data_IF_053687960694
#
_entry.id   IF_053687960694
#
_cell.length_a   1.000
_cell.length_b   1.000
_cell.length_c   1.000
_cell.angle_alpha   90.00
_cell.angle_beta   90.00
_cell.angle_gamma   90.00
#
_symmetry.space_group_name_H-M   'P 1'
#
loop_
_entity.id
_entity.type
_entity.pdbx_description
1 polymer ?
#
# COMPACT_ATOMS: atom_id res chain seq x y z
N UNK A 1 0.65 13.33 5.97
CA UNK A 1 1.29 12.35 5.05
C UNK A 1 0.56 11.39 5.04
N UNK A 2 0.22 10.47 3.63
CA UNK A 2 -0.32 9.80 3.18
C UNK A 2 0.73 8.87 2.64
N UNK A 3 1.60 7.72 3.34
CA UNK A 3 2.18 6.84 2.86
C UNK A 3 1.44 5.62 2.46
N UNK A 4 1.95 4.38 1.19
CA UNK A 4 1.40 2.98 1.32
C UNK A 4 2.32 2.12 1.50
N UNK A 5 1.71 0.97 1.33
CA UNK A 5 3.06 0.03 1.17
C UNK A 5 2.13 -1.45 0.27
N UNK A 6 3.17 -1.99 -0.64
CA UNK A 6 2.87 -2.91 -1.65
C UNK A 6 3.98 -3.61 -2.13
N UNK A 7 3.50 -4.78 -2.41
CA UNK A 7 4.40 -6.02 -3.17
C UNK A 7 4.42 -6.15 -4.60
N UNK A 8 5.57 -5.63 -5.00
CA UNK A 8 5.06 -5.95 -7.04
C UNK A 8 6.28 -6.76 -7.51
N UNK A 9 5.70 -7.40 -8.34
CA UNK A 9 6.18 -8.55 -9.08
C UNK A 9 7.31 -7.33 -10.81
N UNK A 10 8.14 -8.18 -11.01
CA UNK A 10 9.56 -7.72 -11.85
C UNK A 10 8.27 -6.68 -12.68
N UNK A 11 7.06 -6.47 -13.67
CA UNK A 11 6.75 -5.86 -14.34
C UNK A 11 5.87 -4.74 -13.53
N UNK A 12 5.81 -4.67 -12.14
CA UNK A 12 5.14 -3.92 -11.21
C UNK A 12 3.53 -4.51 -11.05
N UNK A 13 3.11 -5.82 -11.25
CA UNK A 13 2.30 -6.51 -11.18
C UNK A 13 1.95 -6.79 -9.76
N UNK A 14 0.47 -6.88 -9.19
CA UNK A 14 0.08 -6.74 -8.23
C UNK A 14 -1.13 -7.90 -8.01
N UNK A 15 -0.80 -8.97 -9.06
CA UNK A 15 -1.94 -10.26 -9.14
C UNK A 15 -3.18 -9.73 -9.54
N UNK A 16 -4.70 -9.51 -9.01
CA UNK A 16 -5.37 -9.59 -8.75
C UNK A 16 -5.79 -8.12 -8.19
N UNK A 17 -4.81 -7.55 -7.69
CA UNK A 17 -5.09 -6.40 -7.15
C UNK A 17 -5.56 -6.62 -5.48
N UNK A 18 -5.95 -7.66 -5.25
CA UNK A 18 -6.30 -8.09 -3.71
C UNK A 18 -5.43 -9.34 -3.37
N UNK A 19 -5.47 -10.48 -4.04
CA UNK A 19 -4.53 -11.59 -3.55
C UNK A 19 -3.40 -11.76 -4.81
N UNK A 20 -2.48 -12.34 -4.33
CA UNK A 20 -0.90 -12.17 -5.51
C UNK A 20 -0.75 -13.72 -5.19
N UNK A 21 -0.43 -14.41 -6.53
CA UNK A 21 0.25 -15.68 -6.41
C UNK A 21 1.45 -15.89 -6.09
N UNK A 22 2.56 -15.07 -5.33
CA UNK A 22 3.65 -15.19 -4.74
C UNK A 22 3.47 -14.25 -3.31
N UNK A 23 3.38 -15.13 -2.53
CA UNK A 23 3.94 -14.06 -1.05
C UNK A 23 4.70 -14.83 -0.54
N UNK A 24 5.33 -13.98 -0.09
CA UNK A 24 7.12 -14.13 0.75
C UNK A 24 6.50 -13.71 1.59
N UNK A 25 7.23 -15.03 3.08
CA UNK A 25 6.74 -14.40 4.33
C UNK A 25 7.92 -13.45 5.15
N UNK A 26 8.90 -13.35 4.45
CA UNK A 26 9.59 -12.08 4.93
C UNK A 26 9.11 -10.91 4.69
N UNK A 27 8.11 -10.68 3.55
CA UNK A 27 7.37 -9.86 3.50
C UNK A 27 6.28 -9.41 4.14
N UNK A 28 5.43 -10.33 4.52
CA UNK A 28 4.73 -10.26 5.96
C UNK A 28 5.48 -9.65 7.28
N UNK A 29 6.42 -9.79 7.46
CA UNK A 29 7.39 -9.07 9.06
C UNK A 29 7.44 -8.13 8.34
N UNK A 30 8.04 -7.53 6.91
CA UNK A 30 8.07 -6.20 6.91
C UNK A 30 6.99 -5.41 6.95
N UNK A 31 5.65 -5.79 6.45
CA UNK A 31 4.64 -5.57 6.94
C UNK A 31 4.12 -5.15 7.94
N UNK A 32 4.32 -5.69 8.90
CA UNK A 32 4.05 -5.68 10.08
C UNK A 32 5.04 -4.77 10.92
N UNK A 33 6.32 -4.57 10.03
CA UNK A 33 6.97 -3.37 10.86
C UNK A 33 7.01 -2.22 10.41
N UNK A 34 6.53 -1.87 9.41
CA UNK A 34 6.37 -0.45 8.67
C UNK A 34 5.20 0.12 9.08
N UNK A 35 4.18 -0.82 8.88
CA UNK A 35 2.80 -0.52 9.59
C UNK A 35 2.64 -0.63 10.83
N UNK A 36 3.47 -0.85 11.72
CA UNK A 36 3.39 -0.76 13.00
C UNK A 36 2.14 -0.25 13.90
N UNK A 37 1.94 0.98 14.49
CA UNK A 37 0.59 1.23 14.84
C UNK A 37 0.17 2.27 14.28
N UNK A 38 0.43 2.59 13.15
CA UNK A 38 -0.28 3.71 11.99
C UNK A 38 -1.91 2.92 11.70
N UNK A 39 -2.46 4.34 11.19
CA UNK A 39 -3.48 4.13 10.83
C UNK A 39 -3.50 3.34 9.30
N UNK A 40 -4.32 2.98 8.78
CA UNK A 40 -3.83 1.52 7.95
C UNK A 40 -5.58 2.50 6.86
N UNK A 41 -5.28 2.32 5.59
CA UNK A 41 -6.66 2.48 4.87
C UNK A 41 -6.92 1.76 3.50
N UNK A 42 -7.88 0.64 3.46
CA UNK A 42 -8.19 -0.35 3.04
C UNK A 42 -9.52 -0.64 2.34
N UNK A 43 -9.45 -0.96 1.29
CA UNK A 43 -10.60 -1.56 0.64
C UNK A 43 -11.72 -2.31 1.11
N UNK A 44 -12.97 -2.85 0.34
CA UNK A 44 -13.53 -3.89 1.81
C UNK A 44 -13.18 -5.53 1.02
N UNK A 45 -12.74 -5.60 0.08
CA UNK A 45 -12.63 -6.65 -0.42
C UNK A 45 -11.33 -7.36 -0.09
N UNK A 46 -10.07 -6.17 0.37
CA UNK A 46 -9.31 -6.30 0.78
C UNK A 46 -8.66 -6.66 2.20
N UNK A 47 -10.03 -6.32 2.86
CA UNK A 47 -10.26 -6.48 4.43
C UNK A 47 -10.59 -7.49 4.57
N UNK A 48 -11.50 -8.43 3.39
CA UNK A 48 -12.06 -9.92 3.74
C UNK A 48 -11.24 -10.68 3.01
N UNK A 49 -10.13 -9.92 2.97
CA UNK A 49 -9.19 -11.28 2.65
C UNK A 49 -8.25 -11.50 3.71
N UNK A 50 -8.22 -10.14 4.37
CA UNK A 50 -7.59 -10.59 5.87
C UNK A 50 -7.72 -11.70 6.67
N UNK A 51 -7.08 -12.33 7.56
CA UNK A 51 -7.03 -13.53 8.34
C UNK A 51 -8.17 -13.15 9.19
N UNK A 52 -9.43 -13.97 8.99
CA UNK A 52 -10.56 -13.58 9.35
C UNK A 52 -11.34 -12.72 8.99
N UNK A 53 -10.89 -12.16 7.94
CA UNK A 53 -11.56 -11.28 7.16
C UNK A 53 -11.87 -9.73 8.42
N UNK A 54 -10.96 -9.65 9.37
CA UNK A 54 -11.18 -8.29 10.24
C UNK A 54 -10.01 -8.03 10.14
N UNK A 55 -10.39 -6.85 10.77
CA UNK A 55 -9.48 -5.17 10.71
C UNK A 55 -7.93 -5.54 11.84
N UNK A 56 -6.84 -5.10 11.23
CA UNK A 56 -5.76 -5.23 11.75
C UNK A 56 -5.50 -5.02 13.00
N UNK A 57 -5.07 -5.68 13.87
CA UNK A 57 -5.05 -5.66 15.00
C UNK A 57 -3.93 -4.40 15.47
N UNK A 58 -4.00 -3.30 16.49
CA UNK A 58 -3.18 -2.45 16.74
C UNK A 58 -2.82 -1.30 16.11
N UNK A 59 -3.91 -1.09 15.15
CA UNK A 59 -3.83 -0.06 14.08
C UNK A 59 -5.47 0.32 13.93
N UNK A 60 -5.33 1.70 13.67
CA UNK A 60 -6.64 2.46 13.23
C UNK A 60 -7.11 2.06 11.99
N UNK A 61 -7.79 1.40 11.56
CA UNK A 61 -8.62 0.60 10.06
C UNK A 61 -9.44 1.71 9.81
N UNK A 62 -9.51 2.13 8.86
CA UNK A 62 -10.02 3.03 7.87
C UNK A 62 -10.86 2.16 6.98
N UNK A 63 -11.91 1.49 6.58
CA UNK A 63 -12.46 0.94 5.56
C UNK A 63 -13.32 1.87 4.19
N UNK A 64 -12.69 2.30 3.16
CA UNK A 64 -13.28 2.83 2.02
C UNK A 64 -13.90 2.10 1.26
N UNK A 65 -15.37 1.85 0.97
CA UNK A 65 -16.45 1.11 0.77
C UNK A 65 -17.66 1.91 0.38
N UNK A 66 -18.62 2.06 -1.09
CA UNK A 66 -19.94 2.72 -1.41
C UNK A 66 -20.87 2.47 -0.76
N UNK A 67 -20.63 1.10 0.24
CA UNK A 67 -21.77 -0.34 0.59
C UNK A 67 -21.77 0.32 2.21
N UNK A 68 -23.64 0.24 2.50
CA UNK A 68 -23.59 1.07 3.49
C UNK A 68 -23.18 -0.29 4.45
N UNK A 69 -22.40 -0.61 5.63
CA UNK A 69 -21.58 -1.60 5.95
C UNK A 69 -21.11 -1.05 7.41
N UNK A 70 -21.20 -2.14 8.15
CA UNK A 70 -20.39 -1.63 9.85
C UNK A 70 -19.66 -2.50 10.03
N UNK A 71 -18.75 -2.29 10.37
CA UNK A 71 -17.26 -3.17 10.19
C UNK A 71 -16.69 -3.14 12.03
N UNK A 72 -17.22 -4.06 12.40
CA UNK A 72 -16.51 -3.38 13.99
C UNK A 72 -15.00 -3.73 14.47
N UNK A 73 -14.39 -2.67 14.83
CA UNK A 73 -13.44 -2.31 15.06
C UNK A 73 -12.26 -1.73 13.83
N UNK A 74 -13.24 -1.04 13.05
CA UNK A 74 -12.78 0.05 11.51
C UNK A 74 -13.54 1.02 11.93
N UNK A 75 -13.59 2.08 11.09
CA UNK A 75 -14.04 3.42 10.50
C UNK A 75 -14.22 3.51 9.55
N UNK A 76 -15.68 3.14 9.07
CA UNK A 76 -15.89 2.88 7.48
C UNK A 76 -16.52 4.40 7.19
N UNK A 77 -16.03 4.34 5.60
CA UNK A 77 -16.03 5.69 4.92
C UNK A 77 -16.09 5.50 3.63
N UNK A 78 -16.85 6.52 2.87
CA UNK A 78 -17.80 6.24 1.50
C UNK A 78 -17.00 6.98 0.73
N UNK A 79 -15.78 7.89 0.75
CA UNK A 79 -15.29 8.93 0.10
C UNK A 79 -13.78 8.99 0.23
N UNK A 80 -12.90 9.13 -1.08
CA UNK A 80 -11.81 9.60 -0.68
C UNK A 80 -11.57 10.62 -0.10
N UNK A 81 -12.57 11.77 0.53
CA UNK A 81 -12.27 12.81 1.27
C UNK A 81 -12.76 12.41 2.50
N UNK A 82 -13.31 11.89 2.56
CA UNK A 82 -13.95 10.88 4.20
C UNK A 82 -12.67 10.47 4.67
N UNK A 83 -12.07 9.49 3.61
CA UNK A 83 -10.82 8.75 4.18
C UNK A 83 -9.58 9.68 4.51
N UNK A 84 -9.36 10.69 3.52
CA UNK A 84 -8.01 11.49 3.74
C UNK A 84 -8.41 12.55 5.14
N UNK A 85 -9.74 12.80 5.11
CA UNK A 85 -10.18 13.57 6.84
C UNK A 85 -9.69 12.62 8.06
N UNK A 86 -10.36 11.13 7.83
CA UNK A 86 -10.05 10.23 8.93
C UNK A 86 -8.39 10.12 8.88
N UNK A 87 -7.81 10.09 7.68
CA UNK A 87 -6.17 9.85 7.99
C UNK A 87 -5.58 11.10 8.48
N UNK A 88 -6.12 12.44 8.80
CA UNK A 88 -5.38 13.66 9.12
C UNK A 88 -4.99 13.18 10.57
N UNK A 89 -6.47 12.81 11.38
CA UNK A 89 -6.47 12.83 12.75
C UNK A 89 -5.15 11.76 13.39
N UNK A 90 -4.25 11.30 12.50
CA UNK A 90 -3.19 10.11 12.78
C UNK A 90 -1.61 10.85 12.38
N UNK A 91 -0.93 10.34 13.14
CA UNK A 91 0.88 11.03 12.77
C UNK A 91 1.19 10.00 11.49
N UNK A 92 0.42 8.68 11.37
CA UNK A 92 0.85 7.88 10.13
C UNK A 92 0.12 7.70 9.66
N UNK A 93 -0.65 7.26 8.54
CA UNK A 93 -1.99 6.87 7.40
C UNK A 93 -0.82 6.10 6.52
N UNK A 94 -1.39 4.56 5.93
CA UNK A 94 -0.85 3.95 5.00
C UNK A 94 -1.83 3.40 4.40
N UNK A 95 -1.83 3.20 2.78
CA UNK A 95 -2.63 2.80 2.09
C UNK A 95 -2.24 1.34 1.99
N UNK A 96 -3.10 -0.11 1.90
CA UNK A 96 -2.53 -0.52 2.04
C UNK A 96 -3.18 -2.13 0.12
N UNK A 97 -4.55 -0.85 0.22
CA UNK A 97 -5.11 -1.93 -1.03
C UNK A 97 -6.46 -2.05 -1.29
N UNK A 98 -7.07 -2.57 -1.86
CA UNK A 98 -6.72 -2.98 -3.14
C UNK A 98 -5.97 -2.34 -4.40
N UNK A 99 -6.00 -2.75 -5.68
CA UNK A 99 -5.83 -1.85 -6.70
C UNK A 99 -6.42 -0.24 -7.14
N UNK A 100 -7.65 -0.74 -6.92
CA UNK A 100 -8.68 0.21 -6.79
C UNK A 100 -8.50 1.66 -5.90
N UNK A 101 -7.77 0.85 -4.38
CA UNK A 101 -7.25 2.03 -3.62
C UNK A 101 -6.46 2.65 -3.54
N UNK A 102 -5.51 1.80 -4.18
CA UNK A 102 -4.07 2.37 -4.36
C UNK A 102 -4.12 3.80 -5.82
N UNK A 103 -4.93 3.32 -6.75
CA UNK A 103 -5.25 4.16 -7.70
C UNK A 103 -5.83 5.58 -7.41
N UNK A 104 -7.23 5.22 -6.04
CA UNK A 104 -8.09 6.63 -5.76
C UNK A 104 -6.86 7.53 -5.00
N UNK A 105 -6.02 6.62 -4.11
CA UNK A 105 -4.92 7.54 -2.92
C UNK A 105 -3.67 7.77 -4.08
N UNK A 106 -3.08 7.40 -5.06
CA UNK A 106 -2.42 7.60 -5.71
C UNK A 106 -1.84 9.02 -5.50
N UNK A 107 -2.66 10.25 -6.00
CA UNK A 107 -1.81 11.52 -6.26
C UNK A 107 -1.71 11.96 -4.72
N UNK A 108 -2.07 11.50 -3.69
CA UNK A 108 -1.83 11.72 -2.55
C UNK A 108 -1.14 11.42 -1.92
N UNK A 109 -0.15 10.35 -2.71
CA UNK A 109 0.61 9.95 -1.55
C UNK A 109 2.52 10.43 -1.99
N UNK A 110 2.84 10.23 -0.44
CA UNK A 110 4.27 11.03 -0.46
C UNK A 110 5.50 10.15 -0.40
N UNK A 111 4.89 8.53 0.06
CA UNK A 111 6.00 7.72 0.35
C UNK A 111 5.03 6.64 0.32
N UNK A 112 5.78 5.64 -0.93
CA UNK A 112 5.40 4.19 -1.09
C UNK A 112 6.74 3.16 -0.38
N UNK A 113 6.64 2.48 0.34
CA UNK A 113 7.27 1.41 0.58
C UNK A 113 7.53 -0.35 -0.14
N UNK A 114 7.89 -0.66 -1.36
CA UNK A 114 7.78 -1.44 -2.02
C UNK A 114 8.56 -2.68 -1.64
N UNK A 115 7.79 -3.66 -1.89
CA UNK A 115 8.71 -4.99 -2.05
C UNK A 115 8.63 -5.13 -3.25
N UNK A 116 10.27 -5.65 -3.85
CA UNK A 116 10.15 -5.72 -5.38
C UNK A 116 10.21 -7.23 -5.34
N UNK A 117 9.59 -7.89 -6.17
CA UNK A 117 9.96 -9.56 -5.89
C UNK A 117 10.27 -9.75 -7.63
N UNK A 118 11.48 -10.82 -7.44
CA UNK A 118 12.30 -10.86 -8.66
C UNK A 118 11.51 -11.96 -9.67
N UNK A 119 10.03 -11.95 -9.27
CA UNK A 119 9.73 -13.04 -10.34
C UNK A 119 8.27 -12.23 -11.18
N UNK A 120 7.93 -12.83 -11.95
CA UNK A 120 6.67 -12.17 -12.79
C UNK A 120 5.18 -13.04 -13.02
N UNK A 121 4.81 -13.38 -12.79
CA UNK A 121 3.72 -14.25 -12.79
C UNK A 121 2.47 -13.45 -13.07
N UNK A 122 1.77 -14.00 -13.90
CA UNK A 122 0.62 -13.10 -14.88
C UNK A 122 -0.21 -12.00 -13.49
N UNK A 123 -0.44 -10.82 -14.25
CA UNK A 123 -1.49 -10.11 -12.90
C UNK A 123 -2.57 -9.50 -13.94
N UNK A 124 -3.56 -9.31 -13.28
CA UNK A 124 -4.50 -8.61 -13.96
C UNK A 124 -4.58 -7.13 -13.74
N UNK A 125 -3.73 -6.75 -12.41
CA UNK A 125 -3.59 -5.20 -12.06
C UNK A 125 -1.74 -4.55 -12.13
N UNK A 126 -2.08 -3.88 -11.77
CA UNK A 126 -0.74 -3.44 -11.54
C UNK A 126 -0.89 -1.66 -10.88
N UNK A 127 0.39 -1.67 -9.63
CA UNK A 127 1.23 -0.95 -9.12
C UNK A 127 1.67 0.06 -10.01
N UNK A 128 1.12 1.57 -10.45
CA UNK A 128 2.26 2.76 -11.58
C UNK A 128 3.34 2.48 -11.17
N UNK A 129 3.93 2.34 -11.96
CA UNK A 129 5.65 1.99 -12.41
C UNK A 129 6.11 3.20 -11.66
N UNK A 130 6.69 3.52 -10.29
CA UNK A 130 7.39 4.89 -10.01
C UNK A 130 8.58 5.39 -10.39
N UNK A 131 9.23 4.03 -11.25
CA UNK A 131 10.56 4.68 -12.03
C UNK A 131 10.33 5.44 -13.40
N UNK A 132 9.12 5.65 -13.43
CA UNK A 132 8.76 6.10 -15.09
C UNK A 132 7.96 7.48 -14.45
N UNK A 133 7.71 7.81 -13.35
CA UNK A 133 7.61 9.09 -12.86
C UNK A 133 8.68 10.15 -12.55
N UNK A 134 8.93 11.42 -12.85
CA UNK A 134 9.98 12.05 -12.55
C UNK A 134 9.94 12.53 -11.42
N UNK A 135 8.72 12.77 -10.90
CA UNK A 135 8.34 13.43 -9.36
C UNK A 135 8.55 12.33 -8.23
N UNK A 136 8.82 10.84 -8.48
CA UNK A 136 9.06 9.96 -7.84
C UNK A 136 10.51 9.29 -7.56
N UNK A 137 11.03 8.73 -6.62
CA UNK A 137 12.36 8.44 -6.26
C UNK A 137 12.46 7.51 -5.86
N UNK A 138 13.36 6.37 -6.05
CA UNK A 138 13.53 5.09 -4.78
C UNK A 138 14.92 5.89 -3.52
N UNK A 139 14.25 6.28 -2.41
CA UNK A 139 15.48 6.63 -2.11
C UNK A 139 16.28 5.60 -0.81
N UNK A 140 15.63 4.64 -1.02
CA UNK A 140 16.24 3.46 -0.30
C UNK A 140 16.21 2.18 -0.76
N UNK A 141 16.96 1.67 -1.03
CA UNK A 141 17.57 0.47 -1.67
C UNK A 141 17.61 -0.49 -0.54
N UNK A 142 17.33 -1.86 -0.25
CA UNK A 142 18.14 -2.69 0.56
C UNK A 142 18.04 -3.99 -0.03
N UNK A 143 19.51 -4.76 0.48
CA UNK A 143 20.18 -5.91 -0.20
C UNK A 143 19.17 -6.85 -0.59
N UNK A 144 19.80 -7.12 -1.81
CA UNK A 144 18.96 -8.29 -2.44
C UNK A 144 18.84 -9.55 -1.41
N UNK A 145 17.74 -10.25 -1.44
CA UNK A 145 17.27 -11.05 -0.52
C UNK A 145 17.07 -12.06 -1.16
N UNK A 146 16.75 -13.23 -0.57
CA UNK A 146 16.16 -14.78 -0.95
C UNK A 146 15.44 -15.42 -0.37
N UNK A 147 14.19 -16.20 -0.98
CA UNK A 147 13.05 -16.76 -0.17
C UNK A 147 12.68 -18.19 -1.04
N UNK A 148 13.21 -18.99 -0.71
CA UNK A 148 12.55 -20.06 -1.41
C UNK A 148 13.03 -19.86 -2.97
N UNK A 149 14.07 -19.78 -3.67
CA UNK A 149 14.67 -19.17 -5.03
C UNK A 149 14.00 -17.71 -4.78
N UNK A 150 13.70 -17.29 -4.69
CA UNK A 150 13.05 -16.35 -5.56
C UNK A 150 13.48 -14.54 -4.68
N UNK A 151 14.32 -14.15 -5.18
CA UNK A 151 14.84 -13.27 -4.64
C UNK A 151 14.12 -11.97 -4.43
N UNK A 152 14.16 -10.64 -3.76
CA UNK A 152 13.63 -9.97 -3.44
C UNK A 152 14.37 -9.06 -2.87
N UNK A 153 13.83 -7.31 -2.50
CA UNK A 153 14.49 -6.79 -2.06
C UNK A 153 13.01 -5.52 -1.79
N UNK A 154 13.73 -4.93 -0.33
CA UNK A 154 12.63 -3.85 0.24
C UNK A 154 13.43 -2.58 -0.34
N UNK A 155 12.55 -1.64 -0.68
CA UNK A 155 12.35 -0.24 -1.21
C UNK A 155 11.69 1.20 -0.49
N UNK A 156 12.29 2.50 -0.62
CA UNK A 156 10.92 2.99 -0.25
C UNK A 156 11.27 4.32 -1.40
N UNK A 157 10.12 4.57 -1.97
CA UNK A 157 9.90 5.76 -2.77
C UNK A 157 9.82 6.83 -2.03
N UNK A 158 10.03 8.02 -3.06
CA UNK A 158 9.42 9.07 -1.93
C UNK A 158 9.16 10.02 -3.37
N UNK A 159 8.03 10.93 -3.00
CA UNK A 159 7.68 11.58 -4.11
C UNK A 159 8.30 13.23 -3.77
N UNK A 160 9.36 14.32 -4.58
CA UNK A 160 9.60 15.43 -4.72
C UNK A 160 8.75 16.39 -4.12
N UNK A 161 8.62 16.59 -2.26
CA UNK A 161 7.82 17.40 -1.83
C UNK A 161 8.33 19.39 -2.51
N UNK A 162 7.18 19.85 -2.93
CA UNK A 162 7.24 20.94 -3.16
C UNK A 162 8.26 21.69 -4.05
N UNK A 163 8.15 20.70 -5.19
CA UNK A 163 8.94 20.78 -6.58
C UNK A 163 7.93 21.60 -7.41
N UNK A 164 6.69 21.28 -7.25
CA UNK A 164 5.91 22.07 -8.26
C UNK A 164 4.93 23.31 -7.27
N UNK A 165 5.35 23.25 -6.23
CA UNK A 165 5.45 24.40 -4.98
C UNK A 165 6.31 25.89 -5.35
N UNK A 166 7.40 24.81 -5.14
CA UNK A 166 8.30 26.14 -5.71
C UNK A 166 8.49 26.65 -7.19
N UNK A 167 7.97 26.30 -7.99
CA UNK A 167 8.02 26.37 -8.96
C UNK A 167 6.52 27.74 -9.47
N UNK A 168 6.07 27.95 -8.18
CA UNK A 168 5.02 29.00 -8.36
C UNK A 168 5.62 30.04 -8.34
#
# INVERSE_FOLDING_TARGET
MLEAIVAVYADWGIGNGITQPVVLSADRVHFKSVTGDAAVIVGRKTLEDFPGGRPLKGRHNIVVTRQDLDVPGAEVVHSTEEALAAAEKHPRCLVLGGASIFEQFFPYMQKVYITKIGCCPESSKFFPNLDEFPDWQCTEKGPLLEENGIPYCFCLYERSAGKGDKSC
#
